data_IF_574343764696
#
_entry.id   IF_574343764696
#
_cell.length_a   1.000
_cell.length_b   1.000
_cell.length_c   1.000
_cell.angle_alpha   90.00
_cell.angle_beta   90.00
_cell.angle_gamma   90.00
#
_symmetry.space_group_name_H-M   'P 1'
#
loop_
_entity.id
_entity.type
_entity.pdbx_description
1 polymer ?
#
# COMPACT_ATOMS: atom_id res chain seq x y z
N UNK A 1 -18.34 0.61 19.43
CA UNK A 1 -18.12 1.14 18.39
C UNK A 1 -18.56 2.20 17.27
N UNK A 2 -19.66 3.16 17.27
CA UNK A 2 -19.95 4.30 17.14
C UNK A 2 -19.38 5.57 17.23
N UNK A 3 -18.83 5.24 18.44
CA UNK A 3 -17.93 6.53 18.70
C UNK A 3 -16.37 6.31 18.81
N UNK A 4 -15.92 5.27 17.86
CA UNK A 4 -14.65 5.09 17.40
C UNK A 4 -14.51 6.25 16.54
N UNK A 5 -15.40 5.72 15.21
CA UNK A 5 -15.27 6.52 14.06
C UNK A 5 -15.27 7.58 13.99
N UNK A 6 -15.72 8.34 15.02
CA UNK A 6 -15.81 10.22 15.02
C UNK A 6 -14.87 10.09 16.09
N UNK A 7 -14.15 9.73 16.38
CA UNK A 7 -13.29 10.26 17.31
C UNK A 7 -11.29 10.20 16.25
N UNK A 8 -11.60 9.38 15.35
CA UNK A 8 -10.06 8.76 14.73
C UNK A 8 -10.28 9.80 13.41
N UNK A 9 -11.37 10.76 12.76
CA UNK A 9 -11.54 11.73 11.92
C UNK A 9 -11.12 13.17 12.51
N UNK A 10 -11.44 13.10 13.81
CA UNK A 10 -10.49 14.11 14.81
C UNK A 10 -9.42 14.20 15.54
N UNK A 11 -8.63 12.96 15.42
CA UNK A 11 -7.12 13.01 15.63
C UNK A 11 -6.30 12.91 14.84
N UNK A 12 -6.46 12.63 13.68
CA UNK A 12 -5.80 13.11 12.05
C UNK A 12 -5.09 14.36 12.26
N UNK A 13 -5.71 15.27 12.95
CA UNK A 13 -5.25 16.98 12.29
C UNK A 13 -4.27 16.95 13.27
N UNK A 14 -3.67 16.64 14.40
CA UNK A 14 -3.14 16.53 15.58
C UNK A 14 -1.98 15.96 15.53
N UNK A 15 -1.46 15.09 14.43
CA UNK A 15 -0.23 14.61 14.45
C UNK A 15 1.27 15.26 13.90
N UNK A 16 1.29 16.44 13.50
CA UNK A 16 2.47 17.35 13.61
C UNK A 16 3.41 17.04 14.02
N UNK A 17 3.68 17.38 15.54
CA UNK A 17 4.16 16.93 17.07
C UNK A 17 5.40 15.92 17.41
N UNK A 18 5.17 15.20 16.54
CA UNK A 18 6.16 13.76 17.10
C UNK A 18 6.91 13.26 15.72
N UNK A 19 7.65 13.64 15.17
CA UNK A 19 8.23 13.13 13.42
C UNK A 19 9.96 13.27 14.06
N UNK A 20 10.69 11.64 14.29
CA UNK A 20 11.89 11.60 14.42
C UNK A 20 12.51 11.24 12.72
N UNK A 21 11.47 11.79 11.92
CA UNK A 21 12.15 11.55 10.31
C UNK A 21 12.58 13.04 9.76
N UNK A 22 13.41 12.59 9.05
CA UNK A 22 14.19 13.98 8.48
C UNK A 22 13.24 14.98 7.87
N UNK A 23 13.01 15.77 8.69
CA UNK A 23 11.84 17.19 8.60
C UNK A 23 11.99 18.09 6.97
N UNK A 24 13.84 17.53 6.18
CA UNK A 24 13.99 18.46 5.53
C UNK A 24 13.55 17.62 4.17
N UNK A 25 13.07 16.28 3.90
CA UNK A 25 12.87 15.41 2.78
C UNK A 25 11.37 15.42 2.78
N UNK A 26 11.01 15.19 1.75
CA UNK A 26 9.80 15.15 1.10
C UNK A 26 9.66 14.25 0.69
N UNK A 27 8.49 13.22 1.93
CA UNK A 27 7.70 11.83 1.41
C UNK A 27 7.18 11.36 0.52
N UNK A 28 6.10 12.43 0.42
CA UNK A 28 5.05 12.15 -0.81
C UNK A 28 4.42 13.51 -1.07
N UNK A 29 3.54 13.63 -2.08
CA UNK A 29 2.80 14.60 -2.89
C UNK A 29 1.46 14.31 -2.76
N UNK A 30 0.68 14.82 -1.69
CA UNK A 30 -1.07 14.25 -1.65
C UNK A 30 -1.62 14.22 -2.49
N UNK A 31 -3.06 13.42 -2.63
CA UNK A 31 -4.08 13.37 -3.99
C UNK A 31 -4.40 14.60 -3.60
N UNK A 32 -4.70 15.62 -4.92
CA UNK A 32 -6.20 16.83 -5.46
C UNK A 32 -5.36 17.86 -4.07
N UNK A 33 -4.41 17.89 -3.69
CA UNK A 33 -3.78 19.12 -2.97
C UNK A 33 -3.23 20.09 -3.63
N UNK A 34 -2.51 19.93 -5.16
CA UNK A 34 -1.44 20.81 -5.62
C UNK A 34 -2.06 20.06 -7.07
N UNK A 35 -2.55 21.48 -7.40
CA UNK A 35 -2.82 21.79 -9.09
C UNK A 35 -1.18 21.44 -9.45
N UNK A 36 -1.12 21.70 -11.39
CA UNK A 36 0.46 21.60 -12.01
C UNK A 36 1.72 22.25 -11.14
N UNK A 37 1.16 23.89 -11.02
CA UNK A 37 2.35 24.96 -10.50
C UNK A 37 2.51 24.67 -9.37
N UNK A 38 2.06 23.80 -7.96
CA UNK A 38 2.23 23.82 -6.65
C UNK A 38 3.24 22.16 -6.74
N UNK A 39 3.07 21.28 -7.37
CA UNK A 39 3.55 20.32 -7.57
C UNK A 39 5.37 20.70 -8.46
N UNK A 40 4.97 21.53 -9.60
CA UNK A 40 6.31 22.23 -9.99
C UNK A 40 7.08 23.15 -8.65
N UNK A 41 6.34 23.45 -8.16
CA UNK A 41 7.51 24.88 -7.16
C UNK A 41 7.75 23.84 -6.06
N UNK A 42 6.77 22.65 -5.82
CA UNK A 42 7.68 21.84 -4.40
C UNK A 42 8.78 21.11 -4.92
N UNK A 43 8.91 20.12 -6.29
CA UNK A 43 10.03 20.01 -6.51
C UNK A 43 11.20 20.81 -6.83
N UNK A 44 10.87 22.08 -7.39
CA UNK A 44 12.17 23.49 -7.09
C UNK A 44 12.90 23.42 -5.79
N UNK A 45 11.99 22.81 -5.22
CA UNK A 45 12.01 22.95 -3.38
C UNK A 45 13.33 22.00 -2.85
N UNK A 46 13.15 20.80 -3.65
CA UNK A 46 13.71 19.53 -2.94
C UNK A 46 14.64 18.88 -4.63
N UNK A 47 15.78 19.81 -4.57
CA UNK A 47 16.56 18.92 -6.11
C UNK A 47 17.08 18.25 -5.92
N UNK A 48 17.04 17.46 -5.13
CA UNK A 48 17.55 15.90 -4.58
C UNK A 48 16.75 15.14 -5.40
N UNK A 49 15.28 15.31 -5.67
CA UNK A 49 14.43 14.26 -6.62
C UNK A 49 14.86 14.35 -7.89
N UNK A 50 15.66 13.79 -8.58
CA UNK A 50 16.18 14.18 -9.80
C UNK A 50 14.93 12.99 -10.96
N UNK A 51 14.58 12.26 -10.35
CA UNK A 51 13.86 11.08 -11.66
C UNK A 51 12.42 10.96 -11.28
N UNK A 52 11.63 10.89 -12.18
CA UNK A 52 9.95 10.34 -12.17
C UNK A 52 10.46 9.19 -12.52
N UNK A 53 9.30 8.05 -12.01
CA UNK A 53 8.61 6.73 -12.27
C UNK A 53 7.48 6.44 -12.66
N UNK A 54 6.50 6.02 -13.44
CA UNK A 54 5.07 5.92 -13.93
C UNK A 54 5.19 4.25 -13.03
N UNK A 55 4.64 4.06 -11.98
CA UNK A 55 3.77 2.40 -11.52
C UNK A 55 2.79 2.20 -12.42
N UNK A 56 2.97 1.51 -13.02
CA UNK A 56 2.04 0.55 -13.77
C UNK A 56 1.56 -0.78 -13.42
N UNK A 57 0.52 -1.25 -13.18
CA UNK A 57 0.41 -2.72 -12.31
C UNK A 57 -0.41 -3.53 -13.53
N UNK A 58 0.32 -4.62 -14.03
CA UNK A 58 0.23 -5.43 -14.81
C UNK A 58 -0.96 -6.27 -14.32
N UNK A 59 -1.24 -7.53 -15.18
CA UNK A 59 -2.73 -8.39 -15.03
C UNK A 59 -1.54 -9.63 -13.87
N UNK A 60 -0.31 -9.52 -13.40
CA UNK A 60 0.05 -10.63 -12.44
C UNK A 60 0.74 -9.73 -11.65
N UNK A 61 -0.03 -8.79 -11.34
CA UNK A 61 0.93 -7.61 -10.10
C UNK A 61 2.02 -7.31 -10.01
N UNK A 62 3.14 -7.40 -11.38
CA UNK A 62 4.25 -6.37 -11.47
C UNK A 62 4.04 -5.08 -11.75
N UNK A 63 4.76 -4.69 -11.26
CA UNK A 63 5.27 -3.22 -10.94
C UNK A 63 6.05 -2.52 -12.46
N UNK A 64 5.97 -1.27 -13.02
CA UNK A 64 6.47 -0.99 -13.56
C UNK A 64 7.46 -0.01 -12.95
N UNK A 65 9.28 0.33 -13.40
CA UNK A 65 10.11 1.42 -12.75
C UNK A 65 10.92 1.64 -13.81
N UNK A 66 10.67 3.14 -14.69
CA UNK A 66 11.75 3.76 -15.59
C UNK A 66 12.22 4.61 -14.42
N UNK A 67 12.97 5.04 -14.85
CA UNK A 67 13.44 6.26 -14.53
C UNK A 67 13.60 7.39 -15.66
N UNK A 68 12.40 8.26 -15.46
CA UNK A 68 12.72 9.34 -16.38
C UNK A 68 13.48 10.91 -15.56
N UNK A 69 14.29 11.67 -16.29
CA UNK A 69 14.92 12.43 -15.82
C UNK A 69 13.34 13.63 -15.13
N UNK A 70 14.15 14.22 -13.96
CA UNK A 70 12.87 15.05 -13.60
C UNK A 70 12.49 16.73 -14.65
N UNK A 71 13.44 16.67 -14.74
CA UNK A 71 13.67 17.74 -16.20
C UNK A 71 12.33 17.74 -17.20
N UNK A 72 12.93 16.39 -17.71
CA UNK A 72 11.62 16.12 -18.73
C UNK A 72 9.90 15.97 -18.18
N UNK A 73 10.41 15.32 -16.95
CA UNK A 73 9.03 15.43 -16.53
C UNK A 73 8.10 17.16 -15.96
N UNK A 74 9.11 17.79 -15.68
CA UNK A 74 8.65 18.92 -15.62
C UNK A 74 8.09 19.79 -16.80
N UNK A 75 8.74 19.76 -17.59
CA UNK A 75 8.88 19.84 -19.20
C UNK A 75 7.55 19.90 -19.81
N UNK A 76 7.04 18.51 -19.81
CA UNK A 76 6.36 17.81 -20.54
C UNK A 76 5.01 17.27 -19.84
N UNK A 77 4.97 18.26 -18.60
CA UNK A 77 3.89 17.63 -17.27
C UNK A 77 2.65 17.47 -18.09
N UNK A 78 1.99 17.84 -18.56
CA UNK A 78 0.74 17.68 -19.44
C UNK A 78 0.78 16.43 -20.51
N UNK A 79 2.21 16.33 -20.39
CA UNK A 79 1.97 15.12 -21.46
C UNK A 79 1.68 13.39 -20.88
N UNK A 80 2.00 13.49 -19.52
CA UNK A 80 2.28 12.61 -18.55
C UNK A 80 0.94 12.07 -18.02
N UNK A 81 -0.44 12.77 -17.84
CA UNK A 81 -1.56 12.82 -17.92
C UNK A 81 -2.23 12.50 -19.18
N UNK A 82 -1.84 12.37 -20.02
CA UNK A 82 -2.49 12.66 -21.21
C UNK A 82 -1.88 11.01 -21.81
N UNK A 83 -0.56 10.75 -20.94
CA UNK A 83 -0.69 9.30 -21.89
C UNK A 83 0.61 9.47 -23.38
N UNK A 84 1.15 10.47 -23.38
CA UNK A 84 1.88 11.01 -24.66
C UNK A 84 3.41 10.78 -24.31
N UNK A 85 3.28 10.94 -22.91
CA UNK A 85 5.11 11.16 -22.36
C UNK A 85 5.54 9.61 -22.48
N UNK A 86 5.11 8.98 -21.81
CA UNK A 86 6.07 7.58 -21.58
C UNK A 86 5.21 5.83 -21.90
N UNK A 87 5.24 5.46 -22.39
CA UNK A 87 4.84 4.43 -23.17
C UNK A 87 5.59 2.79 -22.45
N UNK A 88 5.61 1.85 -22.42
CA UNK A 88 5.64 0.56 -22.21
C UNK A 88 5.50 -0.58 -23.46
N UNK A 89 6.11 -1.48 -23.42
CA UNK A 89 5.91 -2.42 -23.79
C UNK A 89 4.71 -3.85 -24.23
N UNK A 90 3.72 -4.64 -24.76
CA UNK A 90 3.03 -5.46 -24.36
C UNK A 90 4.12 -6.84 -24.37
N UNK A 91 5.61 -6.60 -24.14
CA UNK A 91 6.43 -7.74 -23.92
C UNK A 91 7.15 -7.88 -22.79
N UNK A 92 6.98 -6.68 -22.13
CA UNK A 92 7.39 -5.91 -20.98
C UNK A 92 6.43 -5.66 -19.75
N UNK A 93 5.39 -6.21 -20.05
CA UNK A 93 4.27 -6.22 -18.90
C UNK A 93 3.51 -7.38 -19.27
N UNK A 94 3.28 -8.18 -18.39
CA UNK A 94 2.16 -9.61 -18.01
C UNK A 94 0.57 -8.83 -18.77
N UNK A 95 0.02 -8.56 -20.12
CA UNK A 95 -1.07 -8.18 -20.81
C UNK A 95 -1.72 -9.48 -21.30
N UNK A 96 -1.41 -10.88 -20.92
CA UNK A 96 -2.01 -11.85 -21.47
C UNK A 96 -3.12 -11.73 -22.81
N UNK A 97 -3.24 -12.03 -24.04
CA UNK A 97 -3.76 -12.03 -24.95
C UNK A 97 -4.59 -10.27 -25.31
N UNK A 98 -3.82 -9.51 -24.78
CA UNK A 98 -4.09 -7.93 -24.92
C UNK A 98 -3.47 -7.17 -25.27
N UNK A 99 -2.11 -7.33 -24.91
CA UNK A 99 -1.16 -6.52 -25.70
C UNK A 99 0.04 -7.82 -26.40
N UNK A 100 0.30 -7.30 -27.31
CA UNK A 100 1.52 -8.45 -27.78
C UNK A 100 2.55 -7.96 -28.73
N UNK A 101 3.66 -8.67 -29.34
CA UNK A 101 4.96 -8.15 -29.76
C UNK A 101 4.07 -7.75 -31.08
N UNK A 102 3.00 -7.75 -31.71
CA UNK A 102 3.09 -7.38 -32.72
C UNK A 102 1.74 -6.24 -33.15
N UNK A 103 1.18 -5.93 -31.50
CA UNK A 103 0.57 -4.90 -31.05
C UNK A 103 0.97 -4.44 -29.48
N UNK A 104 2.09 -3.91 -29.57
CA UNK A 104 3.00 -3.87 -28.56
C UNK A 104 2.96 -2.58 -27.36
N UNK A 105 2.54 -1.25 -28.14
CA UNK A 105 2.50 0.00 -27.56
C UNK A 105 1.35 -0.02 -26.38
N UNK A 106 1.86 0.19 -25.38
CA UNK A 106 1.09 0.21 -24.13
C UNK A 106 1.33 2.21 -23.65
N UNK A 107 0.44 2.87 -23.68
CA UNK A 107 0.47 4.19 -22.99
C UNK A 107 0.30 4.41 -21.24
N UNK A 108 0.92 4.83 -20.72
CA UNK A 108 1.36 4.85 -19.11
C UNK A 108 0.41 6.44 -19.25
N UNK A 109 -0.01 6.29 -17.88
CA UNK A 109 -1.50 7.36 -18.13
C UNK A 109 -1.05 7.61 -16.35
N UNK A 110 -0.48 8.81 -15.83
CA UNK A 110 -0.73 9.38 -14.54
C UNK A 110 -2.03 9.51 -13.69
N UNK A 111 -1.95 8.81 -12.58
CA UNK A 111 -3.45 8.87 -11.96
C UNK A 111 -2.99 9.93 -10.55
N UNK A 112 -3.68 11.47 -10.93
CA UNK A 112 -3.61 12.38 -9.99
C UNK A 112 -4.93 12.27 -8.37
N UNK A 113 -5.46 11.19 -8.81
CA UNK A 113 -6.39 10.52 -7.64
C UNK A 113 -6.11 9.87 -6.23
N UNK A 114 -4.63 9.57 -6.23
CA UNK A 114 -3.89 8.89 -5.48
C UNK A 114 -2.50 9.66 -5.10
N UNK A 115 -1.87 9.23 -3.46
CA UNK A 115 -0.82 9.92 -3.55
C UNK A 115 -0.11 9.86 -4.10
N UNK A 116 1.64 10.42 -4.62
CA UNK A 116 2.47 9.98 -5.20
C UNK A 116 3.96 10.14 -3.94
N UNK A 117 4.46 8.69 -3.97
CA UNK A 117 5.72 8.50 -3.37
C UNK A 117 7.16 9.02 -3.66
N UNK A 118 8.30 9.42 -2.72
CA UNK A 118 9.48 9.62 -3.28
C UNK A 118 9.75 8.71 -2.75
N UNK A 119 11.07 7.74 -3.95
CA UNK A 119 11.97 6.52 -3.40
C UNK A 119 12.99 7.22 -3.16
N UNK A 120 14.10 6.99 -1.63
CA UNK A 120 15.10 7.21 -1.80
C UNK A 120 16.09 6.42 -1.69
N UNK A 121 16.96 6.97 -2.38
CA UNK A 121 17.89 5.51 -2.70
C UNK A 121 19.25 6.23 -1.72
N UNK A 122 19.71 5.48 -0.94
CA UNK A 122 20.28 6.26 -0.04
C UNK A 122 22.07 6.08 0.29
N UNK A 123 22.07 4.98 -1.19
CA UNK A 123 23.48 4.42 -1.45
C UNK A 123 24.09 5.43 -2.51
N UNK A 124 23.15 6.62 -2.95
CA UNK A 124 23.39 8.16 -4.13
C UNK A 124 23.19 9.40 -3.47
N UNK A 125 23.91 9.95 -2.92
CA UNK A 125 24.08 10.94 -2.43
C UNK A 125 24.05 12.46 -3.52
N UNK A 126 23.21 13.27 -3.44
CA UNK A 126 23.18 14.52 -4.31
C UNK A 126 23.93 15.36 -3.66
N UNK A 127 23.99 16.71 -4.35
CA UNK A 127 25.64 17.64 -3.72
C UNK A 127 24.83 18.24 -2.40
N UNK A 128 23.68 18.39 -2.24
CA UNK A 128 23.45 18.69 -0.94
C UNK A 128 23.29 18.03 0.48
N UNK A 129 23.79 17.04 0.03
CA UNK A 129 23.98 15.17 0.96
C UNK A 129 22.57 14.95 1.68
N UNK A 130 22.11 15.28 0.52
CA UNK A 130 20.61 14.63 0.96
C UNK A 130 20.28 13.17 -0.03
N UNK A 131 20.03 12.51 0.19
CA UNK A 131 19.80 11.35 -0.78
C UNK A 131 18.92 11.66 -2.00
N UNK A 132 19.67 10.76 -3.18
CA UNK A 132 18.90 11.06 -4.31
C UNK A 132 17.63 10.41 -4.25
N UNK A 133 16.48 11.03 -4.86
CA UNK A 133 14.82 10.85 -4.99
C UNK A 133 14.33 10.39 -6.45
N UNK A 134 13.34 9.49 -6.13
CA UNK A 134 12.62 9.09 -7.66
C UNK A 134 11.01 9.60 -7.16
N UNK A 135 10.44 10.45 -7.66
CA UNK A 135 8.85 10.32 -7.74
C UNK A 135 8.27 9.33 -8.57
N UNK A 136 7.49 8.50 -7.06
CA UNK A 136 6.95 7.32 -8.14
C UNK A 136 5.07 7.79 -8.14
N UNK A 137 5.05 7.71 -9.38
CA UNK A 137 3.39 8.19 -9.32
C UNK A 137 2.63 6.84 -9.96
N UNK A 138 1.69 6.22 -9.57
CA UNK A 138 1.01 5.52 -9.64
C UNK A 138 0.05 5.80 -11.07
N UNK A 139 0.10 5.08 -12.24
CA UNK A 139 -0.38 5.13 -13.33
C UNK A 139 -1.32 3.74 -14.02
N UNK A 140 -1.90 4.09 -14.81
CA UNK A 140 -3.15 3.21 -15.82
C UNK A 140 -2.02 2.83 -16.91
N UNK A 141 -2.69 1.76 -17.45
CA UNK A 141 -1.71 1.17 -18.84
C UNK A 141 -3.03 1.26 -19.64
N UNK A 142 -2.88 1.93 -20.68
CA UNK A 142 -3.85 2.40 -21.92
C UNK A 142 -3.18 1.53 -23.76
N UNK A 143 -3.94 0.65 -23.92
CA UNK A 143 -3.93 -0.05 -24.98
C UNK A 143 -5.12 0.05 -25.87
N UNK A 144 -4.62 0.81 -27.34
CA UNK A 144 -6.08 0.83 -28.55
C UNK A 144 -6.83 1.57 -27.33
N UNK A 145 -7.02 2.50 -26.89
CA UNK A 145 -8.02 3.46 -26.38
C UNK A 145 -8.38 2.76 -24.85
N UNK A 146 -7.84 1.39 -24.49
CA UNK A 146 -8.46 1.24 -22.82
C UNK A 146 -7.81 0.63 -22.54
N UNK A 147 -7.85 1.22 -20.80
CA UNK A 147 -7.46 0.61 -19.49
C UNK A 147 -7.50 -1.03 -19.67
N UNK A 148 -6.44 -1.06 -19.14
CA UNK A 148 -6.08 -2.74 -19.28
C UNK A 148 -5.39 -3.27 -18.19
N UNK A 149 -5.28 -2.62 -16.99
CA UNK A 149 -4.46 -3.01 -16.19
C UNK A 149 -4.98 -2.98 -14.69
N UNK A 150 -4.24 -3.55 -13.28
CA UNK A 150 -5.53 -4.43 -12.33
C UNK A 150 -6.01 -3.27 -11.98
N UNK A 151 -5.59 -1.99 -11.33
CA UNK A 151 -5.55 -0.26 -11.33
C UNK A 151 -7.04 -0.09 -11.31
N UNK A 152 -6.79 -0.18 -12.96
CA UNK A 152 -8.09 -0.10 -13.72
C UNK A 152 -9.45 -0.83 -13.46
N UNK A 153 -9.06 -1.58 -13.77
CA UNK A 153 -10.08 -2.95 -12.89
C UNK A 153 -10.75 -2.98 -11.45
N UNK A 154 -9.93 -2.88 -10.66
CA UNK A 154 -9.75 -2.50 -9.28
C UNK A 154 -10.98 -0.83 -9.40
N UNK A 155 -10.75 0.15 -9.93
CA UNK A 155 -11.37 1.28 -10.26
C UNK A 155 -12.93 1.18 -10.86
N UNK A 156 -13.20 0.54 -12.10
CA UNK A 156 -14.37 0.19 -12.64
C UNK A 156 -14.82 -1.10 -11.90
N UNK A 157 -14.73 -1.61 -11.07
CA UNK A 157 -15.57 -3.05 -10.35
C UNK A 157 -16.04 -1.73 -9.20
N UNK A 158 -15.22 -1.22 -8.27
CA UNK A 158 -15.59 -0.41 -7.32
C UNK A 158 -16.98 0.74 -7.95
N UNK A 159 -16.77 1.30 -9.14
CA UNK A 159 -17.74 2.06 -9.96
C UNK A 159 -18.94 1.50 -9.97
N UNK A 160 -19.45 -0.29 -10.66
CA UNK A 160 -20.02 -0.70 -11.13
C UNK A 160 -20.90 -0.83 -9.54
N UNK A 161 -20.08 -1.69 -8.58
CA UNK A 161 -20.69 -2.39 -7.36
C UNK A 161 -21.53 -0.82 -7.02
N UNK A 162 -20.99 0.28 -6.50
CA UNK A 162 -21.32 1.59 -6.16
C UNK A 162 -22.89 1.79 -6.42
N UNK A 163 -22.77 1.77 -8.10
CA UNK A 163 -23.89 1.83 -9.10
C UNK A 163 -25.11 0.90 -8.69
N UNK A 164 -24.85 -0.10 -8.76
CA UNK A 164 -25.46 -1.41 -8.82
C UNK A 164 -26.57 -1.38 -7.29
N UNK A 165 -25.52 -1.06 -6.04
CA UNK A 165 -25.90 -0.66 -4.59
C UNK A 165 -26.94 -0.01 -4.81
N UNK A 166 -26.83 1.45 -5.57
CA UNK A 166 -27.17 2.77 -5.58
C UNK A 166 -28.66 2.52 -6.11
N UNK A 167 -28.74 1.84 -7.50
CA UNK A 167 -29.94 0.87 -8.23
C UNK A 167 -30.51 0.50 -7.18
N UNK A 168 -30.29 -0.63 -6.54
CA UNK A 168 -30.86 -1.74 -5.69
C UNK A 168 -31.35 -0.89 -4.33
N UNK A 169 -30.94 0.11 -3.97
CA UNK A 169 -31.58 0.66 -2.55
C UNK A 169 -32.82 1.53 -2.81
N UNK A 170 -32.43 2.02 -4.15
CA UNK A 170 -33.44 2.98 -5.36
C UNK A 170 -34.58 2.49 -5.88
N UNK A 171 -34.69 1.32 -5.97
CA UNK A 171 -35.82 0.00 -6.77
C UNK A 171 -36.98 0.05 -5.63
N UNK A 172 -36.64 0.51 -4.09
CA UNK A 172 -37.70 0.54 -2.82
C UNK A 172 -38.15 -1.21 -2.50
N UNK A 173 -36.89 -2.15 -2.79
CA UNK A 173 -37.26 -3.13 -2.61
C UNK A 173 -36.51 -3.53 -1.03
N UNK A 174 -37.06 -3.50 -0.30
CA UNK A 174 -36.82 -3.99 1.38
C UNK A 174 -35.26 -4.81 1.02
N UNK A 175 -34.40 -4.05 1.55
CA UNK A 175 -32.65 -4.99 2.07
C UNK A 175 -32.97 -5.63 3.38
N UNK A 176 -32.67 -6.61 4.10
CA UNK A 176 -33.52 -6.83 5.19
C UNK A 176 -31.94 -6.20 6.03
N UNK A 177 -31.97 -5.94 7.28
CA UNK A 177 -30.88 -5.69 7.83
C UNK A 177 -30.14 -3.80 7.88
N UNK A 178 -31.44 -3.34 6.47
CA UNK A 178 -31.55 -1.77 6.13
C UNK A 178 -32.83 -1.38 5.99
N UNK A 179 -33.44 -1.78 6.71
CA UNK A 179 -35.09 -1.12 6.44
C UNK A 179 -34.88 0.15 7.22
N UNK A 180 -34.58 0.35 7.84
CA UNK A 180 -34.55 2.11 8.19
C UNK A 180 -33.19 2.68 7.66
N UNK A 181 -32.43 2.61 6.72
CA UNK A 181 -31.51 3.16 6.10
C UNK A 181 -32.39 4.46 4.87
N UNK A 182 -31.99 6.05 5.32
CA UNK A 182 -32.37 6.75 4.87
C UNK A 182 -32.04 6.77 3.21
N UNK A 183 -32.69 6.29 2.50
CA UNK A 183 -31.85 6.06 0.60
C UNK A 183 -32.14 7.23 0.24
N UNK A 184 -33.31 8.28 0.61
CA UNK A 184 -33.20 9.36 0.07
C UNK A 184 -31.85 9.76 -0.03
N UNK A 185 -31.32 10.23 1.27
CA UNK A 185 -30.47 10.62 1.67
C UNK A 185 -29.18 10.63 1.64
N UNK A 186 -28.85 9.48 0.48
CA UNK A 186 -27.47 8.93 0.08
C UNK A 186 -27.24 9.81 -0.92
N UNK A 187 -26.03 10.44 -0.47
CA UNK A 187 -24.73 11.27 -1.52
C UNK A 187 -24.44 9.84 -2.62
N UNK A 188 -23.23 9.40 -2.00
CA UNK A 188 -22.59 8.57 -2.54
C UNK A 188 -22.72 6.82 -1.28
N UNK A 189 -21.83 6.14 -2.64
CA UNK A 189 -21.59 4.71 -1.97
C UNK A 189 -19.93 4.59 -2.07
N UNK A 190 -19.57 4.30 -0.87
CA UNK A 190 -18.07 4.35 -0.88
C UNK A 190 -17.32 2.98 -0.49
N UNK A 191 -16.00 2.27 -0.53
CA UNK A 191 -15.25 1.58 -0.09
C UNK A 191 -14.58 1.99 0.70
N UNK A 192 -14.21 1.20 1.83
CA UNK A 192 -13.32 1.24 3.00
C UNK A 192 -12.59 -0.18 2.97
N UNK A 193 -10.84 -0.16 2.54
CA UNK A 193 -9.93 -1.07 2.28
C UNK A 193 -8.84 -1.12 3.45
N UNK A 194 -8.59 -2.08 4.38
CA UNK A 194 -7.87 -1.98 5.53
C UNK A 194 -6.91 -3.43 5.10
N UNK A 195 -5.50 -3.37 4.93
CA UNK A 195 -4.86 -4.25 4.70
C UNK A 195 -3.76 -4.87 5.61
N UNK A 196 -3.40 -6.08 6.08
CA UNK A 196 -3.03 -6.83 6.84
C UNK A 196 -1.63 -7.68 5.79
N UNK A 197 -0.22 -7.17 6.15
CA UNK A 197 0.75 -7.41 4.98
C UNK A 197 1.57 -8.79 6.33
N UNK A 198 1.69 -9.62 6.19
CA UNK A 198 2.69 -10.23 6.56
C UNK A 198 3.62 -10.81 6.13
N UNK A 199 5.06 -10.90 6.36
CA UNK A 199 6.11 -11.48 5.20
C UNK A 199 7.10 -11.92 6.39
N UNK A 200 7.73 -12.67 5.68
CA UNK A 200 8.81 -13.52 6.73
C UNK A 200 10.63 -12.56 6.61
N UNK A 201 11.26 -12.74 8.07
CA UNK A 201 12.26 -12.09 7.77
C UNK A 201 13.60 -13.05 8.14
N UNK A 202 14.64 -13.15 7.25
CA UNK A 202 15.31 -13.91 7.79
C UNK A 202 16.81 -13.16 8.32
N UNK A 203 17.01 -13.64 9.42
CA UNK A 203 18.55 -12.93 9.90
C UNK A 203 20.03 -13.89 9.51
N UNK A 204 21.07 -13.16 9.13
CA UNK A 204 21.44 -14.24 8.56
C UNK A 204 22.61 -14.72 9.94
N UNK A 205 23.18 -15.93 9.78
CA UNK A 205 23.68 -16.30 11.17
C UNK A 205 25.35 -15.50 11.76
N UNK A 206 25.44 -14.73 10.64
CA UNK A 206 27.12 -14.09 11.26
C UNK A 206 26.66 -12.92 12.10
N UNK A 207 25.66 -12.58 12.18
CA UNK A 207 25.03 -11.14 12.96
C UNK A 207 24.08 -11.75 14.08
N UNK A 208 23.84 -12.90 14.39
CA UNK A 208 23.28 -13.47 15.34
C UNK A 208 23.90 -14.87 16.23
N UNK A 209 23.89 -14.53 17.74
CA UNK A 209 24.30 -15.50 18.39
C UNK A 209 22.94 -16.05 19.01
N UNK A 210 23.25 -16.55 19.23
CA UNK A 210 22.33 -18.00 20.29
C UNK A 210 22.05 -17.62 21.55
N UNK A 211 22.37 -16.79 22.12
CA UNK A 211 22.50 -16.19 23.46
C UNK A 211 21.15 -15.06 23.51
N UNK A 212 21.37 -14.59 21.89
CA UNK A 212 20.24 -13.19 22.23
C UNK A 212 19.10 -14.08 21.78
N UNK A 213 18.91 -14.98 21.25
CA UNK A 213 17.37 -16.02 20.79
C UNK A 213 16.89 -16.05 22.24
N UNK A 214 15.64 -15.25 22.73
CA UNK A 214 14.69 -15.58 23.87
C UNK A 214 13.99 -17.03 23.94
N UNK A 215 13.97 -17.58 24.70
CA UNK A 215 13.39 -18.83 25.25
C UNK A 215 11.73 -18.44 24.26
N UNK A 216 11.48 -17.58 24.14
CA UNK A 216 10.17 -17.57 23.04
C UNK A 216 10.62 -18.39 22.07
N UNK A 217 11.71 -17.82 21.43
CA UNK A 217 11.88 -17.61 19.69
C UNK A 217 12.14 -19.38 19.87
N UNK A 218 12.13 -20.38 20.53
CA UNK A 218 12.00 -21.69 20.20
C UNK A 218 10.50 -22.36 20.36
N UNK A 219 9.22 -21.84 20.63
CA UNK A 219 8.12 -21.73 20.51
C UNK A 219 7.88 -21.80 19.04
N UNK A 220 6.65 -22.27 19.03
CA UNK A 220 5.91 -22.32 17.41
C UNK A 220 5.18 -21.47 17.12
N UNK A 221 4.64 -20.57 18.33
CA UNK A 221 3.66 -19.94 18.52
C UNK A 221 4.73 -18.45 19.02
N UNK A 222 4.59 -17.20 17.95
CA UNK A 222 5.50 -16.13 17.84
C UNK A 222 4.26 -14.97 18.54
N UNK A 223 3.14 -15.24 18.10
CA UNK A 223 1.98 -14.21 17.84
C UNK A 223 1.92 -13.11 19.02
N UNK A 224 2.36 -11.46 18.84
CA UNK A 224 2.96 -10.47 19.58
C UNK A 224 3.63 -10.45 20.81
N UNK A 225 4.57 -11.92 20.55
CA UNK A 225 5.71 -11.35 20.95
C UNK A 225 6.55 -10.35 21.00
N UNK A 226 7.44 -9.84 21.96
CA UNK A 226 8.62 -8.55 21.70
C UNK A 226 9.49 -9.17 20.58
N UNK A 227 9.73 -7.95 19.64
CA UNK A 227 10.59 -7.71 19.00
C UNK A 227 11.98 -7.80 19.54
N UNK A 228 13.08 -7.86 19.00
CA UNK A 228 14.73 -7.68 19.79
C UNK A 228 15.71 -7.55 18.58
N UNK A 229 16.60 -6.74 19.05
CA UNK A 229 18.18 -6.35 17.79
C UNK A 229 17.90 -5.78 16.33
N UNK A 230 18.01 -6.02 15.76
CA UNK A 230 18.06 -5.06 14.69
C UNK A 230 16.82 -5.56 13.99
N UNK A 231 15.74 -6.54 13.93
CA UNK A 231 14.35 -6.71 13.68
C UNK A 231 13.45 -6.07 14.25
N UNK A 232 13.60 -5.54 15.34
CA UNK A 232 13.24 -4.39 15.89
C UNK A 232 13.24 -3.27 15.39
N UNK A 233 14.85 -2.86 15.85
CA UNK A 233 14.83 -1.86 14.65
C UNK A 233 14.20 -1.17 13.56
N UNK A 234 14.47 -2.05 12.44
CA UNK A 234 13.97 -1.98 11.61
C UNK A 234 12.15 -2.30 11.41
N UNK A 235 12.14 -2.68 12.12
CA UNK A 235 10.27 -2.59 12.24
C UNK A 235 10.03 -1.00 12.77
N UNK A 236 10.28 -0.51 13.80
CA UNK A 236 10.12 0.70 13.88
C UNK A 236 10.70 1.51 12.87
N UNK A 237 11.66 1.46 12.41
CA UNK A 237 12.09 2.33 11.34
C UNK A 237 11.22 2.15 10.09
N UNK A 238 10.47 1.06 9.62
CA UNK A 238 9.75 0.49 8.52
C UNK A 238 8.44 1.29 9.24
N UNK A 239 8.13 1.59 9.58
CA UNK A 239 6.83 2.38 10.76
C UNK A 239 7.27 3.21 10.31
N UNK A 240 7.94 4.34 10.79
CA UNK A 240 7.85 5.51 10.86
C UNK A 240 7.97 6.38 9.55
N UNK A 241 9.11 5.15 8.32
CA UNK A 241 9.05 5.70 6.81
C UNK A 241 7.42 5.43 6.36
N UNK A 242 6.91 4.60 6.33
CA UNK A 242 5.14 4.35 6.11
C UNK A 242 4.52 5.25 6.52
N UNK A 243 4.67 6.17 7.37
CA UNK A 243 3.90 6.98 8.45
C UNK A 243 4.28 8.55 7.44
N UNK A 244 5.57 8.80 7.62
CA UNK A 244 5.96 9.72 6.98
C UNK A 244 5.54 9.82 5.36
N UNK A 245 5.07 8.77 4.65
CA UNK A 245 4.59 8.64 2.96
C UNK A 245 2.98 9.09 3.77
N UNK A 246 2.22 9.38 4.82
CA UNK A 246 0.96 9.67 5.07
C UNK A 246 -0.04 7.31 4.89
N UNK A 247 0.66 6.83 4.91
CA UNK A 247 0.06 5.72 4.89
C UNK A 247 -0.56 4.83 5.94
N UNK A 248 -0.29 5.71 6.99
CA UNK A 248 -1.61 5.41 8.16
C UNK A 248 -1.51 4.28 8.98
N UNK A 249 0.22 4.02 9.32
CA UNK A 249 0.15 2.26 9.63
C UNK A 249 -0.51 2.39 11.12
N UNK A 250 -1.65 1.35 11.48
CA UNK A 250 -2.20 0.92 12.41
C UNK A 250 -1.00 0.25 13.61
N UNK A 251 -0.42 -1.05 13.41
CA UNK A 251 0.22 -1.81 13.92
C UNK A 251 1.66 -2.22 13.28
N UNK A 252 2.61 -2.86 14.09
CA UNK A 252 3.24 -3.63 13.92
C UNK A 252 3.94 -4.57 14.65
N UNK A 253 3.48 -6.22 14.48
CA UNK A 253 3.95 -7.15 15.43
C UNK A 253 4.53 -8.44 14.96
N UNK A 254 5.06 -9.35 15.95
CA UNK A 254 5.19 -10.69 15.01
C UNK A 254 3.93 -11.39 15.62
N UNK A 255 3.52 -12.00 14.35
CA UNK A 255 2.71 -13.25 13.72
C UNK A 255 2.81 -14.63 14.34
N UNK A 256 1.96 -15.38 13.63
CA UNK A 256 2.08 -17.15 13.76
C UNK A 256 2.44 -17.67 13.47
N UNK A 257 3.92 -17.65 13.19
CA UNK A 257 4.96 -18.33 12.27
C UNK A 257 5.84 -19.49 12.24
N UNK A 258 6.17 -19.13 13.90
CA UNK A 258 7.62 -20.03 14.73
C UNK A 258 8.81 -20.08 13.94
N UNK A 259 9.60 -19.91 14.71
CA UNK A 259 11.27 -19.99 14.20
C UNK A 259 11.52 -21.80 13.72
N UNK A 260 12.28 -21.66 13.37
CA UNK A 260 13.16 -22.82 12.76
C UNK A 260 14.72 -22.79 12.47
N UNK A 261 15.58 -22.63 13.25
CA UNK A 261 16.68 -22.10 13.27
C UNK A 261 17.01 -23.87 12.71
N UNK A 262 18.10 -23.29 11.17
CA UNK A 262 18.77 -24.16 11.21
C UNK A 262 20.09 -24.01 11.44
N UNK A 263 20.30 -25.72 12.20
CA UNK A 263 21.62 -25.92 12.58
C UNK A 263 22.60 -26.64 11.62
N UNK A 264 23.46 -25.98 11.21
CA UNK A 264 24.91 -26.78 10.41
C UNK A 264 24.99 -28.16 10.79
N UNK A 265 25.50 -28.95 10.69
CA UNK A 265 26.23 -30.47 11.35
C UNK A 265 27.43 -30.32 12.18
N UNK A 266 27.91 -28.46 12.47
CA UNK A 266 28.84 -28.25 13.91
C UNK A 266 28.30 -27.96 14.65
N UNK A 267 26.37 -27.51 14.52
CA UNK A 267 26.04 -26.81 15.29
C UNK A 267 25.65 -25.86 15.61
N UNK A 268 26.44 -25.15 14.51
CA UNK A 268 26.62 -23.57 14.29
C UNK A 268 24.32 -23.44 13.79
N UNK A 269 24.06 -21.86 14.74
CA UNK A 269 22.24 -21.71 13.69
C UNK A 269 23.20 -21.00 12.85
N UNK A 270 22.72 -21.43 11.29
CA UNK A 270 22.19 -21.02 10.16
C UNK A 270 21.37 -19.59 10.03
N UNK A 271 20.48 -19.63 9.91
CA UNK A 271 19.71 -18.88 10.24
C UNK A 271 18.37 -18.30 10.96
N UNK A 272 18.34 -17.65 11.33
CA UNK A 272 16.82 -17.49 12.51
C UNK A 272 16.06 -16.92 10.99
N UNK A 273 15.17 -17.44 11.16
CA UNK A 273 13.51 -16.92 10.64
C UNK A 273 12.81 -16.01 11.06
N UNK A 274 11.81 -14.73 11.43
CA UNK A 274 10.78 -14.90 12.37
C UNK A 274 9.92 -14.58 11.31
N UNK A 275 8.25 -14.86 12.01
CA UNK A 275 7.46 -13.71 10.80
C UNK A 275 6.68 -12.94 11.71
N UNK A 276 6.84 -11.50 10.98
CA UNK A 276 5.98 -9.86 11.19
C UNK A 276 4.95 -9.80 10.41
N UNK A 277 4.02 -9.50 10.83
CA UNK A 277 3.18 -8.24 10.30
C UNK A 277 3.17 -6.87 10.55
N UNK A 278 2.56 -6.23 9.45
CA UNK A 278 1.91 -4.60 9.60
C UNK A 278 0.40 -4.24 9.21
N UNK A 279 -0.16 -3.71 9.73
CA UNK A 279 -1.63 -3.41 9.56
C UNK A 279 -1.67 -2.07 9.34
N UNK A 280 -2.88 -2.04 8.35
CA UNK A 280 -2.40 -0.05 8.02
C UNK A 280 -4.44 0.36 8.56
N UNK A 281 -4.72 1.24 9.13
CA UNK A 281 -5.69 2.07 8.86
C UNK A 281 -6.77 2.14 7.70
N UNK A 282 -7.90 1.99 7.37
CA UNK A 282 -8.61 1.82 6.67
C UNK A 282 -8.56 2.50 5.77
N UNK A 283 -8.24 2.63 4.68
CA UNK A 283 -8.50 4.22 3.24
C UNK A 283 -10.19 4.05 2.77
N UNK A 284 -10.26 4.95 2.56
CA UNK A 284 -11.36 4.99 1.89
C UNK A 284 -11.36 5.17 0.27
N UNK A 285 -10.51 5.36 -0.07
CA UNK A 285 -9.68 5.13 -1.90
C UNK A 285 -9.29 3.92 -1.52
N UNK A 286 -9.95 2.95 -2.63
CA UNK A 286 -9.71 1.64 -3.15
C UNK A 286 -8.03 1.47 -3.60
N UNK A 287 -7.80 2.49 -4.50
CA UNK A 287 -6.45 2.62 -5.36
C UNK A 287 -5.66 2.86 -4.32
N UNK A 288 -5.81 3.69 -3.56
CA UNK A 288 -4.71 4.23 -2.75
C UNK A 288 -4.14 3.26 -1.91
N UNK A 289 -5.48 2.53 -0.96
CA UNK A 289 -5.08 1.42 -0.47
C UNK A 289 -3.88 0.44 -0.96
N UNK A 290 -4.43 -0.24 -2.84
CA UNK A 290 -3.75 -0.95 -2.99
C UNK A 290 -2.19 -0.34 -3.44
N UNK A 291 -1.88 0.88 -3.94
CA UNK A 291 -0.73 1.64 -4.22
C UNK A 291 0.37 1.65 -3.12
N UNK A 292 -0.71 2.05 -1.74
CA UNK A 292 -0.02 2.10 -0.08
C UNK A 292 0.69 0.72 -0.26
N UNK A 293 0.36 -1.07 -0.09
CA UNK A 293 0.06 -2.02 -0.06
C UNK A 293 1.86 -2.36 -1.44
N UNK A 294 1.82 -2.10 -2.40
CA UNK A 294 2.44 -2.20 -3.31
C UNK A 294 3.93 -1.27 -2.80
N UNK A 295 3.95 0.07 -2.17
CA UNK A 295 5.37 0.69 -2.09
C UNK A 295 5.37 0.38 -0.56
N UNK A 296 4.88 -0.36 0.14
CA UNK A 296 5.05 -0.75 1.84
C UNK A 296 5.95 -1.94 1.27
N UNK A 297 5.48 -2.55 0.49
CA UNK A 297 6.80 -4.25 0.51
C UNK A 297 8.33 -3.63 -0.21
N UNK A 298 8.10 -2.24 -1.26
CA UNK A 298 9.56 -1.79 -1.13
C UNK A 298 9.81 -1.34 0.25
N UNK A 299 9.41 -0.02 0.87
CA UNK A 299 10.17 0.16 1.87
C UNK A 299 10.93 -0.48 2.90
N UNK A 300 9.96 -1.57 3.44
CA UNK A 300 9.62 -2.41 4.05
C UNK A 300 11.27 -3.41 3.81
N UNK A 301 11.12 -3.85 2.42
CA UNK A 301 12.61 -4.65 1.97
C UNK A 301 14.02 -3.63 2.04
N UNK A 302 13.47 -2.47 1.95
CA UNK A 302 14.66 -1.20 1.80
C UNK A 302 14.93 -0.94 2.94
N UNK A 303 14.35 -0.59 3.91
CA UNK A 303 14.78 -0.63 5.63
C UNK A 303 15.52 -1.94 6.42
N UNK A 304 14.46 -3.12 5.95
CA UNK A 304 15.36 -4.50 6.74
C UNK A 304 16.57 -4.77 5.98
N UNK A 305 16.95 -3.91 4.68
CA UNK A 305 18.17 -4.09 4.75
C UNK A 305 19.21 -3.64 5.29
N UNK A 306 18.67 -2.44 5.42
CA UNK A 306 20.00 -1.51 6.03
C UNK A 306 20.27 -2.39 7.04
N UNK A 307 19.87 -3.11 7.96
CA UNK A 307 20.24 -3.68 9.12
C UNK A 307 20.45 -5.02 8.66
N UNK A 308 20.90 -5.73 7.24
CA UNK A 308 21.16 -6.83 6.74
C UNK A 308 20.25 -8.17 7.20
N UNK A 309 19.18 -7.65 7.00
CA UNK A 309 18.14 -8.70 7.34
C UNK A 309 17.26 -9.27 5.77
N UNK A 310 17.05 -10.06 5.71
CA UNK A 310 16.18 -10.82 4.20
C UNK A 310 15.05 -10.87 4.48
N UNK A 311 13.98 -9.89 3.78
CA UNK A 311 12.43 -10.37 3.73
C UNK A 311 12.24 -10.76 2.38
N UNK A 312 10.85 -11.47 2.94
CA UNK A 312 9.97 -12.32 1.96
C UNK A 312 8.88 -12.52 2.08
N UNK A 313 7.95 -11.97 1.10
CA UNK A 313 6.39 -11.37 0.63
C UNK A 313 6.11 -13.01 0.27
N UNK A 314 6.88 -13.91 -0.15
CA UNK A 314 6.37 -15.21 -0.72
C UNK A 314 5.27 -15.60 0.13
N UNK A 315 3.99 -16.48 -0.44
CA UNK A 315 3.24 -17.11 0.44
C UNK A 315 3.92 -18.45 1.52
N UNK A 316 4.42 -18.86 0.49
CA UNK A 316 5.31 -20.16 1.78
C UNK A 316 6.91 -19.94 1.48
N UNK A 317 7.12 -19.19 1.98
CA UNK A 317 8.75 -18.93 1.82
C UNK A 317 9.42 -20.15 2.60
N UNK A 318 9.20 -20.88 3.31
CA UNK A 318 9.72 -21.94 4.51
C UNK A 318 8.39 -22.90 4.97
N UNK A 319 8.92 -24.17 4.20
CA UNK A 319 7.77 -25.15 3.96
C UNK A 319 7.99 -25.75 5.63
N UNK A 320 6.75 -26.08 6.17
CA UNK A 320 6.02 -26.53 7.43
C UNK A 320 6.20 -26.06 8.77
N UNK A 321 5.67 -24.06 7.91
CA UNK A 321 5.15 -23.29 8.94
C UNK A 321 4.16 -22.79 8.14
N UNK A 322 3.96 -21.49 8.69
CA UNK A 322 2.74 -20.67 8.12
C UNK A 322 3.09 -20.03 7.41
N UNK A 323 2.61 -19.84 6.48
CA UNK A 323 2.88 -18.76 4.99
C UNK A 323 2.83 -17.62 5.37
N UNK A 324 2.80 -16.27 4.33
CA UNK A 324 2.85 -15.08 4.52
C UNK A 324 1.04 -15.60 4.36
N UNK A 325 0.16 -13.96 4.58
CA UNK A 325 -1.20 -13.65 4.42
C UNK A 325 -1.18 -12.44 4.10
N UNK A 326 -1.99 -12.10 3.21
CA UNK A 326 -2.47 -10.67 2.35
C UNK A 326 -3.79 -10.44 2.97
N UNK A 327 -4.06 -10.23 3.91
CA UNK A 327 -5.71 -10.20 4.45
C UNK A 327 -6.32 -8.35 4.21
N UNK A 328 -7.45 -8.85 2.96
CA UNK A 328 -7.86 -7.22 3.10
C UNK A 328 -9.39 -6.98 3.28
N UNK A 329 -9.59 -6.28 4.27
CA UNK A 329 -10.84 -5.86 5.11
C UNK A 329 -11.64 -4.89 3.96
N UNK A 330 -12.70 -5.44 3.73
CA UNK A 330 -13.68 -4.90 2.77
C UNK A 330 -14.80 -4.66 3.46
N UNK A 331 -14.77 -2.84 3.94
CA UNK A 331 -16.36 -2.10 4.00
C UNK A 331 -16.65 -1.48 2.62
N UNK A 332 -18.28 -1.80 3.20
CA UNK A 332 -19.41 -0.73 2.36
C UNK A 332 -19.66 0.15 3.10
N UNK A 333 -19.80 1.50 2.55
CA UNK A 333 -20.26 2.63 3.27
C UNK A 333 -21.39 3.37 2.57
N UNK A 334 -22.46 3.88 3.22
CA UNK A 334 -23.48 5.01 2.90
C UNK A 334 -22.52 6.45 3.10
N UNK A 335 -22.30 7.43 2.00
CA UNK A 335 -22.12 8.61 2.54
C UNK A 335 -23.60 9.19 2.49
N UNK A 336 -24.05 9.98 3.72
CA UNK A 336 -25.16 10.70 3.46
C UNK A 336 -25.28 12.27 3.34
N UNK A 337 -26.15 13.05 2.79
CA UNK A 337 -25.95 14.39 2.12
C UNK A 337 -25.55 15.53 3.39
N UNK A 338 -25.86 14.64 4.37
CA UNK A 338 -25.52 15.48 6.22
C UNK A 338 -24.23 15.27 6.73
N UNK A 339 -23.22 14.41 5.81
CA UNK A 339 -21.78 14.04 5.77
C UNK A 339 -21.48 13.15 7.15
N UNK A 340 -22.69 12.38 7.38
CA UNK A 340 -22.85 11.00 8.49
C UNK A 340 -22.64 9.55 7.17
N UNK A 341 -21.70 8.91 7.99
CA UNK A 341 -20.90 7.39 6.72
C UNK A 341 -22.42 6.46 7.68
N UNK A 342 -22.88 5.35 6.89
CA UNK A 342 -23.50 4.31 7.56
C UNK A 342 -22.95 2.88 7.20
N UNK A 343 -22.21 2.38 7.38
CA UNK A 343 -21.63 0.94 7.54
C UNK A 343 -22.54 0.09 6.78
N UNK A 344 -22.62 -0.17 5.68
CA UNK A 344 -24.11 -1.16 4.82
C UNK A 344 -23.39 -2.74 5.07
N UNK A 345 -22.44 -3.04 5.49
CA UNK A 345 -21.75 -4.62 6.00
C UNK A 345 -21.89 -4.75 7.14
N UNK A 346 -22.39 -3.70 7.94
CA UNK A 346 -22.56 -4.00 9.78
C UNK A 346 -24.04 -3.55 9.58
N UNK A 347 -25.09 -4.09 9.70
CA UNK A 347 -26.66 -3.88 9.92
C UNK A 347 -27.12 -3.63 11.78
N UNK A 348 -28.11 -3.16 11.67
CA UNK A 348 -28.25 -2.41 13.59
C UNK A 348 -28.69 -4.16 13.80
N UNK A 349 -29.06 -5.33 13.26
CA UNK A 349 -29.38 -6.17 13.60
C UNK A 349 -28.23 -7.57 13.55
N UNK A 350 -27.84 -8.11 14.22
CA UNK A 350 -26.67 -8.52 13.67
C UNK A 350 -27.04 -10.41 13.45
N UNK A 351 -28.20 -10.59 13.85
CA UNK A 351 -28.80 -11.67 12.73
C UNK A 351 -29.37 -11.60 11.68
N UNK A 352 -29.29 -10.05 11.17
CA UNK A 352 -29.60 -10.27 9.92
C UNK A 352 -28.63 -10.63 8.68
N UNK A 353 -28.82 -11.52 7.86
CA UNK A 353 -27.98 -12.13 6.71
C UNK A 353 -27.66 -11.06 5.56
N UNK A 354 -27.36 -9.88 5.84
CA UNK A 354 -27.13 -8.90 4.96
C UNK A 354 -26.90 -9.42 3.29
N UNK A 355 -25.76 -10.26 3.55
CA UNK A 355 -25.28 -10.76 2.38
C UNK A 355 -26.05 -12.11 1.24
N UNK A 356 -26.70 -12.31 2.20
CA UNK A 356 -27.99 -13.67 1.78
C UNK A 356 -28.81 -12.78 1.07
N UNK A 357 -28.75 -11.18 0.80
CA UNK A 357 -29.96 -10.16 0.51
C UNK A 357 -29.32 -9.77 -1.01
N UNK A 358 -28.12 -9.44 -0.96
CA UNK A 358 -27.48 -9.22 -2.15
C UNK A 358 -27.37 -10.40 -3.17
#
# INVERSE_FOLDING_TARGET
MQTAIKDQQSTIIKQEEFKMINNDLLYYIPSGEFGKEGVLGLLKTHPEIRFVSLVGIDLAGNDTDEKVPIELFLKNYDDFFAGTAVQTDGSSVVLMNIATLNDARVDMVADASVNWYIDYNEDNLYSNGRPVGTLRIPCFLLHNGKFIDSRSILKESCAFVAEKLKGLLASGKPVKGMEDLPVDEIEDIKFTIGTELEFWVKTPSETETVQHLSISQRLQEQYWQRMRGNVRTAMEEAIEELDARGMHVEMGHKEVGGIKPKVDDLGHTVDVCEQLELDWLFSMNPLQAADNELEARIIIREVFRKYGLDVSFQAKPIIGVAGSGEHTHVGICASLKNGKTINLLAPSDMKADFLSTI
#
